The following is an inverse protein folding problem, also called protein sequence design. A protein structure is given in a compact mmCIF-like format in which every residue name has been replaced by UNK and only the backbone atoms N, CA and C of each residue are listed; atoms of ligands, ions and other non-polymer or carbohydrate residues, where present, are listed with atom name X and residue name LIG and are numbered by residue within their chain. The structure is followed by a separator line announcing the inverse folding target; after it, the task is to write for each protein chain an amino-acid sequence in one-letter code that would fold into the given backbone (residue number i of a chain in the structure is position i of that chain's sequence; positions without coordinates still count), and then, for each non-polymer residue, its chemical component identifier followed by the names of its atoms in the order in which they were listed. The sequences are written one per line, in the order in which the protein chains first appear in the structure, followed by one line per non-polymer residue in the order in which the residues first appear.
data_IF_804239217369
#
_entry.id   IF_804239217369
#
_cell.length_a   1.000
_cell.length_b   1.000
_cell.length_c   1.000
_cell.angle_alpha   90.00
_cell.angle_beta   90.00
_cell.angle_gamma   90.00
#
_symmetry.space_group_name_H-M   'P 1'
#
loop_
_entity.id
_entity.type
_entity.pdbx_description
1 polymer ?
#
# COMPACT_ATOMS: atom_id res chain seq x y z
N UNK A 1 11.91 4.95 4.57
CA UNK A 1 11.77 3.48 4.42
C UNK A 1 12.42 2.52 3.42
N UNK A 2 13.67 3.54 2.71
CA UNK A 2 14.15 2.97 1.71
C UNK A 2 15.77 1.64 2.36
N UNK A 3 15.64 1.72 3.27
CA UNK A 3 17.23 1.45 3.74
C UNK A 3 16.79 0.04 4.34
N UNK A 4 15.65 -0.55 4.96
CA UNK A 4 15.38 -2.11 5.12
C UNK A 4 14.27 -2.81 4.43
N UNK A 5 13.68 -2.15 3.57
CA UNK A 5 12.96 -3.43 2.35
C UNK A 5 13.17 -3.02 1.16
N UNK A 6 13.90 -3.38 0.34
CA UNK A 6 13.95 -3.17 -1.18
C UNK A 6 12.64 -3.80 -1.93
N UNK A 7 11.93 -3.61 -3.09
CA UNK A 7 11.40 -3.94 -3.68
C UNK A 7 11.34 -5.47 -3.26
N UNK A 8 10.17 -6.05 -3.39
CA UNK A 8 10.03 -7.43 -3.15
C UNK A 8 8.51 -8.15 -2.61
N UNK A 9 8.55 -8.88 -1.96
CA UNK A 9 7.41 -9.27 -1.73
C UNK A 9 7.33 -10.10 -0.43
N UNK A 10 5.83 -10.05 -0.02
CA UNK A 10 5.49 -11.27 1.33
C UNK A 10 4.82 -11.82 0.86
N UNK A 11 4.97 -13.47 1.54
CA UNK A 11 4.25 -14.56 1.01
C UNK A 11 3.53 -14.67 -0.40
N UNK A 12 4.26 -14.27 -1.18
CA UNK A 12 3.70 -13.89 -2.86
C UNK A 12 2.52 -12.95 -3.11
N UNK A 13 1.59 -12.99 -1.90
CA UNK A 13 0.41 -11.71 -1.44
C UNK A 13 0.68 -10.12 -1.40
N UNK A 14 1.63 -9.92 -0.42
CA UNK A 14 2.02 -8.57 -0.74
C UNK A 14 3.56 -7.97 -1.17
N UNK A 15 3.48 -6.94 -2.34
CA UNK A 15 4.36 -7.18 -2.51
C UNK A 15 4.80 -5.08 -2.51
N UNK A 16 5.71 -5.18 -1.85
CA UNK A 16 6.66 -3.43 -2.05
C UNK A 16 7.25 -3.06 -3.03
N UNK A 17 7.12 -1.49 -3.28
CA UNK A 17 7.27 -0.83 -4.06
C UNK A 17 9.18 -0.06 -3.98
N UNK A 18 9.87 0.23 -4.57
CA UNK A 18 11.02 0.70 -4.63
C UNK A 18 11.11 2.11 -5.31
N UNK A 19 12.10 3.27 -4.93
CA UNK A 19 11.91 4.06 -6.04
C UNK A 19 13.02 3.87 -6.91
N UNK A 20 12.83 3.77 -8.09
CA UNK A 20 13.84 3.45 -9.09
C UNK A 20 14.18 2.04 -9.51
N UNK A 21 13.41 1.00 -9.02
CA UNK A 21 13.34 -0.48 -8.90
C UNK A 21 13.21 -0.81 -10.99
N UNK A 22 14.36 -1.08 -11.16
CA UNK A 22 14.65 -2.07 -12.87
C UNK A 22 13.16 -2.62 -13.13
N UNK A 23 12.25 -3.38 -12.15
CA UNK A 23 11.23 -3.51 -12.68
C UNK A 23 10.16 -2.40 -12.53
N UNK A 24 9.89 -1.81 -13.72
CA UNK A 24 8.32 -1.05 -13.59
C UNK A 24 7.55 -1.50 -12.51
N UNK A 25 6.60 -2.46 -12.60
CA UNK A 25 5.98 -2.63 -12.00
C UNK A 25 6.08 -2.52 -10.83
N UNK A 26 7.29 -2.60 -10.00
CA UNK A 26 7.91 -2.30 -8.44
C UNK A 26 8.23 -1.06 -8.28
N UNK A 27 8.06 -0.27 -9.31
CA UNK A 27 8.47 1.54 -8.80
C UNK A 27 7.43 2.38 -8.61
N UNK A 28 7.55 3.25 -7.75
CA UNK A 28 6.97 3.87 -6.71
C UNK A 28 6.59 4.67 -7.93
N UNK A 29 7.07 5.27 -8.68
CA UNK A 29 6.75 6.54 -9.70
C UNK A 29 5.75 6.36 -10.31
N UNK A 30 6.40 5.47 -11.32
CA UNK A 30 5.02 4.30 -12.51
C UNK A 30 4.34 4.05 -11.76
N UNK A 31 3.97 2.99 -10.43
CA UNK A 31 2.63 2.63 -10.13
C UNK A 31 1.97 3.81 -9.59
N UNK A 32 2.77 5.01 -8.82
CA UNK A 32 1.51 5.90 -8.54
C UNK A 32 0.61 6.44 -9.72
N UNK A 33 1.51 6.90 -10.89
CA UNK A 33 0.93 7.47 -11.99
C UNK A 33 -0.43 6.38 -12.56
N UNK A 34 -0.20 5.04 -12.27
CA UNK A 34 -1.42 4.46 -12.78
C UNK A 34 -2.40 4.03 -12.14
N UNK A 35 -1.80 4.15 -10.53
CA UNK A 35 -2.91 4.38 -9.56
C UNK A 35 -3.72 5.80 -9.63
N UNK A 36 -3.34 6.55 -9.62
CA UNK A 36 -4.09 8.05 -9.61
C UNK A 36 -4.89 8.25 -10.97
N UNK A 37 -4.28 7.92 -12.56
CA UNK A 37 -5.54 7.55 -13.78
C UNK A 37 -6.64 7.02 -13.04
N UNK A 38 -6.31 5.58 -12.44
CA UNK A 38 -7.67 4.39 -12.35
C UNK A 38 -8.06 5.54 -11.07
N UNK A 39 -8.02 5.82 -9.89
CA UNK A 39 -8.74 6.66 -9.25
C UNK A 39 -9.31 8.25 -9.91
N UNK A 40 -8.81 8.82 -10.76
CA UNK A 40 -9.18 9.56 -11.29
C UNK A 40 -10.84 9.85 -11.76
N UNK A 41 -11.72 10.59 -10.78
CA UNK A 41 -13.04 10.63 -10.94
C UNK A 41 -14.07 9.63 -10.47
N UNK A 42 -13.27 8.63 -9.64
CA UNK A 42 -13.67 7.64 -8.61
C UNK A 42 -13.95 8.27 -7.59
N UNK A 43 -15.48 8.07 -7.02
CA UNK A 43 -15.41 7.68 -5.39
C UNK A 43 -15.50 6.34 -5.18
N UNK A 44 -14.22 6.59 -3.94
CA UNK A 44 -14.05 5.50 -3.34
C UNK A 44 -14.46 5.43 -1.83
N UNK A 45 -15.90 4.93 -1.89
CA UNK A 45 -16.06 4.79 -0.08
C UNK A 45 -15.57 4.99 1.14
N UNK A 46 -15.17 5.88 2.15
CA UNK A 46 -14.51 5.84 2.95
C UNK A 46 -13.60 6.75 2.68
N UNK A 47 -12.91 6.57 1.25
CA UNK A 47 -11.75 7.59 1.81
C UNK A 47 -11.82 9.42 1.76
N UNK A 48 -12.99 9.46 1.10
CA UNK A 48 -13.15 11.09 1.19
C UNK A 48 -12.90 11.91 2.55
N UNK A 49 -13.81 11.21 3.60
CA UNK A 49 -13.68 11.90 4.79
C UNK A 49 -12.07 11.72 5.58
N UNK A 50 -11.72 10.67 5.26
CA UNK A 50 -10.36 10.55 5.60
C UNK A 50 -9.58 11.26 4.85
N UNK A 51 -9.06 11.69 3.84
CA UNK A 51 -8.40 12.44 2.91
C UNK A 51 -8.73 14.19 3.25
N UNK A 52 -9.75 14.64 3.54
CA UNK A 52 -10.40 15.56 4.31
C UNK A 52 -9.55 15.86 5.74
N UNK A 53 -9.53 14.96 6.40
CA UNK A 53 -9.01 15.00 7.85
C UNK A 53 -7.05 15.25 7.32
N UNK A 54 -6.70 14.79 6.82
CA UNK A 54 -5.67 14.92 5.99
C UNK A 54 -4.91 15.87 5.52
N UNK A 55 -6.17 16.65 4.22
CA UNK A 55 -6.36 17.77 3.72
C UNK A 55 -4.99 17.70 2.57
N UNK A 56 -5.42 16.03 1.91
CA UNK A 56 -5.33 15.49 0.71
C UNK A 56 -6.08 15.10 -0.11
N UNK A 57 -5.90 14.91 -1.32
CA UNK A 57 -6.70 14.52 -2.77
C UNK A 57 -6.46 13.32 -2.64
N UNK A 58 -6.90 12.42 -3.32
CA UNK A 58 -6.92 11.28 -4.09
C UNK A 58 -6.16 11.01 -5.49
N UNK A 59 -5.63 12.70 -5.67
CA UNK A 59 -4.37 12.78 -7.06
C UNK A 59 -2.92 13.12 -5.92
N UNK A 60 -3.01 13.05 -4.52
CA UNK A 60 -1.58 13.02 -3.70
C UNK A 60 -1.61 11.86 -3.38
N UNK A 61 -2.08 11.04 -3.37
CA UNK A 61 -1.73 9.04 -2.79
C UNK A 61 -0.75 9.02 -3.68
N UNK A 62 0.56 8.41 -2.60
CA UNK A 62 1.75 7.79 -3.46
C UNK A 62 1.43 6.55 -2.87
N UNK A 63 1.74 5.32 -4.22
CA UNK A 63 1.37 4.00 -3.86
C UNK A 63 2.87 3.61 -3.88
N UNK A 64 2.80 2.82 -2.63
CA UNK A 64 3.98 2.18 -2.48
C UNK A 64 4.08 0.46 -2.30
N UNK A 65 2.99 -0.23 -2.24
CA UNK A 65 2.81 -1.66 -2.73
C UNK A 65 1.24 -1.92 -2.92
N UNK A 66 1.55 -2.99 -3.83
CA UNK A 66 0.09 -3.78 -4.12
C UNK A 66 -0.17 -5.26 -3.56
N UNK A 67 -1.19 -5.95 -3.35
CA UNK A 67 -1.05 -7.46 -3.20
C UNK A 67 -1.45 -7.68 -4.60
N UNK A 68 -1.63 -9.34 -4.22
CA UNK A 68 -1.62 -10.20 -5.59
C UNK A 68 -3.17 -9.85 -6.19
N UNK A 69 -4.07 -10.11 -5.12
CA UNK A 69 -5.22 -9.36 -6.17
C UNK A 69 -5.52 -8.12 -6.42
N UNK A 70 -4.79 -6.87 -6.03
CA UNK A 70 -4.83 -5.66 -6.78
C UNK A 70 -5.11 -4.68 -5.90
N UNK A 71 -5.00 -4.85 -4.56
CA UNK A 71 -5.46 -4.18 -3.62
C UNK A 71 -4.60 -3.15 -3.21
N UNK A 72 -4.56 -1.64 -3.19
CA UNK A 72 -3.82 -0.95 -3.22
C UNK A 72 -3.53 -0.25 -2.04
N UNK A 73 -1.70 -0.11 -1.20
CA UNK A 73 -1.33 0.63 -0.48
C UNK A 73 -0.89 1.66 -0.79
N UNK A 74 -0.98 2.77 -0.15
CA UNK A 74 -0.54 4.28 -0.26
C UNK A 74 -0.46 4.77 0.54
N UNK A 75 0.73 6.00 0.80
CA UNK A 75 0.79 6.77 1.71
C UNK A 75 -0.26 7.70 1.31
N UNK A 76 -0.41 8.93 2.40
CA UNK A 76 -1.31 10.03 2.65
C UNK A 76 -0.63 10.94 2.64
N UNK A 77 -0.01 11.86 1.95
CA UNK A 77 0.84 12.73 2.21
C UNK A 77 0.79 14.07 3.14
N UNK A 78 0.73 13.63 4.31
CA UNK A 78 0.21 14.95 5.10
C UNK A 78 1.48 15.21 6.29
N UNK A 79 2.02 16.45 6.99
CA UNK A 79 3.08 16.71 7.49
C UNK A 79 4.22 15.65 7.46
N UNK A 80 4.94 15.45 8.20
CA UNK A 80 6.30 14.42 7.89
C UNK A 80 5.98 13.46 7.57
N UNK A 81 7.13 13.69 6.05
CA UNK A 81 7.15 12.11 5.90
C UNK A 81 6.98 11.11 6.24
N UNK A 82 7.76 10.57 7.16
CA UNK A 82 8.44 9.74 8.34
C UNK A 82 7.05 8.80 8.58
N UNK A 83 5.93 9.35 8.97
CA UNK A 83 4.80 9.80 9.62
C UNK A 83 3.83 9.20 8.87
N UNK A 84 3.75 9.38 6.98
CA UNK A 84 2.54 9.17 6.44
C UNK A 84 1.87 8.35 6.73
N UNK A 85 0.35 8.54 6.94
CA UNK A 85 -0.40 7.82 7.00
C UNK A 85 -0.72 6.28 5.93
N UNK A 86 -1.29 5.28 6.48
CA UNK A 86 -1.71 4.36 5.28
C UNK A 86 -2.59 4.36 4.88
N UNK A 87 -3.50 4.36 3.85
CA UNK A 87 -4.60 3.80 3.05
C UNK A 87 -4.49 2.44 2.52
N UNK A 88 -5.35 1.56 2.42
CA UNK A 88 -4.65 0.20 1.45
C UNK A 88 -6.83 0.24 1.02
N UNK A 89 -6.64 0.33 -0.01
CA UNK A 89 -8.13 0.23 -0.63
C UNK A 89 -7.96 -0.81 -1.43
N UNK A 90 -9.26 -1.20 -1.50
CA UNK A 90 -10.32 -2.48 -2.05
C UNK A 90 -9.65 -2.60 -3.38
N UNK A 91 -9.50 -3.51 -4.28
CA UNK A 91 -10.17 -3.74 -5.77
C UNK A 91 -11.00 -4.18 -6.59
N UNK A 92 -11.43 -3.03 -7.56
CA UNK A 92 -12.49 -3.58 -7.94
C UNK A 92 -14.03 -2.99 -6.94
N UNK A 93 -14.19 -2.88 -5.96
CA UNK A 93 -15.09 -2.52 -5.00
C UNK A 93 -14.84 -1.22 -4.17
N UNK A 94 -13.86 -0.41 -3.91
CA UNK A 94 -13.55 0.77 -3.53
C UNK A 94 -13.60 0.74 -2.41
N UNK A 95 -13.74 -0.08 -1.41
CA UNK A 95 -13.56 -0.03 -0.12
C UNK A 95 -11.92 0.47 0.65
N UNK A 96 -11.92 1.13 1.62
CA UNK A 96 -10.73 1.64 2.04
C UNK A 96 -10.80 1.44 3.61
N UNK A 97 -9.23 0.98 4.10
CA UNK A 97 -8.90 1.20 5.83
C UNK A 97 -8.00 1.96 5.59
N UNK A 98 -7.77 2.81 6.95
CA UNK A 98 -6.89 3.87 6.95
C UNK A 98 -6.17 3.12 8.44
N UNK A 99 -4.52 3.59 8.55
CA UNK A 99 -3.91 3.05 9.37
C UNK A 99 -2.90 4.38 9.29
N UNK A 100 -2.94 5.45 10.60
CA UNK A 100 -1.93 5.99 11.36
C UNK A 100 -0.93 5.84 11.47
N UNK A 101 -0.62 4.54 10.92
CA UNK A 101 0.76 3.63 10.97
C UNK A 101 2.05 4.24 9.89
N UNK A 102 3.17 4.27 10.06
CA UNK A 102 4.12 4.55 8.99
C UNK A 102 3.60 2.98 8.02
N UNK A 103 4.38 2.75 6.65
CA UNK A 103 4.18 2.01 5.56
C UNK A 103 5.09 0.70 6.43
N UNK A 104 6.23 0.48 7.04
CA UNK A 104 6.63 -0.20 7.58
C UNK A 104 6.22 -0.90 9.07
N UNK A 105 5.51 0.32 9.97
CA UNK A 105 4.87 -0.17 10.56
C UNK A 105 3.39 -1.28 10.24
N UNK A 106 2.63 -0.56 9.05
CA UNK A 106 1.72 -1.21 8.78
C UNK A 106 2.21 -2.44 8.45
N UNK A 107 3.50 -2.74 7.23
CA UNK A 107 3.81 -3.98 6.71
C UNK A 107 3.92 -4.90 8.09
N UNK A 108 4.93 -4.60 9.34
CA UNK A 108 4.74 -5.48 10.63
C UNK A 108 3.54 -5.82 10.92
N UNK A 109 2.69 -4.70 11.14
CA UNK A 109 1.37 -5.13 11.80
C UNK A 109 0.48 -6.15 10.85
N UNK A 110 0.57 -6.27 9.40
CA UNK A 110 -0.02 -7.44 8.97
C UNK A 110 0.85 -8.47 9.14
N UNK A 111 2.50 -8.74 9.11
CA UNK A 111 2.67 -9.83 9.02
C UNK A 111 2.51 -10.55 10.43
N UNK A 112 2.48 -9.70 11.56
CA UNK A 112 1.86 -10.23 12.83
C UNK A 112 0.83 -10.86 13.35
N UNK A 113 0.14 -9.87 12.49
CA UNK A 113 -1.65 -9.83 13.10
C UNK A 113 -2.36 -8.98 13.63
N UNK A 114 -1.23 -7.74 14.38
CA UNK A 114 -1.86 -6.64 15.08
C UNK A 114 -2.49 -6.22 14.36
N UNK A 115 -2.33 -6.05 12.83
CA UNK A 115 -3.59 -4.85 12.01
C UNK A 115 -4.42 -6.17 11.17
N UNK A 116 -5.66 -6.20 10.89
CA UNK A 116 -6.32 -6.90 10.18
C UNK A 116 -7.10 -5.77 8.66
N UNK A 117 -6.92 -6.43 7.99
CA UNK A 117 -8.14 -5.95 6.98
C UNK A 117 -8.91 -6.41 6.51
N UNK A 118 -10.45 -6.68 6.14
CA UNK A 118 -11.32 -7.41 6.45
C UNK A 118 -11.27 -8.21 4.87
N UNK A 119 -10.75 -7.63 4.11
CA UNK A 119 -10.86 -8.14 3.20
C UNK A 119 -9.78 -8.68 2.07
N UNK A 120 -8.54 -8.88 3.07
CA UNK A 120 -7.64 -9.06 3.07
C UNK A 120 -7.85 -11.40 3.62
N UNK A 121 -7.53 -11.98 2.72
CA UNK A 121 -7.27 -13.12 2.77
C UNK A 121 -7.00 -14.01 4.63
N UNK A 122 -8.27 -14.64 5.39
CA UNK A 122 -7.95 -15.47 6.46
C UNK A 122 -6.51 -15.83 6.67
N UNK A 123 -6.20 -16.79 5.53
CA UNK A 123 -4.80 -17.10 5.62
C UNK A 123 -3.70 -16.30 5.67
N UNK A 124 -3.85 -14.81 5.62
CA UNK A 124 -2.96 -13.81 5.15
C UNK A 124 -2.83 -13.47 6.81
N UNK A 125 -1.19 -13.09 7.15
CA UNK A 125 0.18 -14.01 6.56
C UNK A 125 -0.25 -15.56 7.08
N UNK A 126 1.03 -15.99 6.38
CA UNK A 126 1.32 -17.37 6.58
C UNK A 126 1.82 -17.43 7.89
N UNK A 127 2.11 -18.71 8.43
CA UNK A 127 2.50 -19.15 9.63
C UNK A 127 3.93 -18.40 10.06
N UNK A 128 4.64 -18.60 8.96
CA UNK A 128 5.93 -17.89 8.34
C UNK A 128 6.55 -17.06 7.76
N UNK A 129 5.76 -16.15 7.88
CA UNK A 129 6.31 -14.56 6.58
C UNK A 129 7.45 -14.77 6.40
N UNK A 130 7.59 -15.41 4.94
CA UNK A 130 8.60 -15.04 4.36
C UNK A 130 8.97 -13.73 3.22
N UNK A 131 10.08 -13.20 3.20
CA UNK A 131 10.45 -12.10 2.07
C UNK A 131 11.19 -12.66 0.53
N UNK A 132 10.59 -12.30 -0.36
CA UNK A 132 11.13 -12.56 -1.64
C UNK A 132 11.45 -11.15 -2.56
N UNK A 133 12.96 -10.86 -2.71
CA UNK A 133 13.41 -9.86 -3.00
C UNK A 133 13.43 -10.11 -4.78
N UNK A 134 12.31 -9.25 -5.81
CA UNK A 134 12.57 -8.96 -7.14
C UNK A 134 12.23 -10.45 -7.62
N UNK A 135 10.65 -11.48 -7.35
CA UNK A 135 10.83 -12.82 -7.57
C UNK A 135 10.57 -12.98 -8.92
N UNK A 136 10.22 -12.23 -10.12
CA UNK A 136 10.09 -11.90 -11.56
C UNK A 136 11.25 -11.94 -12.14
N UNK A 137 12.45 -11.14 -11.36
CA UNK A 137 13.79 -11.22 -12.76
C UNK A 137 14.41 -12.49 -13.12
#
# INVERSE_FOLDING_TARGET
MTDTYGAGCFDEFLWIFAQGASNGHLDIAEQTGQMRSLLRGKVVPGLGPVLEEYRAESGDLVQWGVTDNADLLAWIPAGDPDHWPTVIIQAGRLGAVVTARSSADTVLGLLTGALRVPFFPDDFPSERPSFSPDPYH
#
